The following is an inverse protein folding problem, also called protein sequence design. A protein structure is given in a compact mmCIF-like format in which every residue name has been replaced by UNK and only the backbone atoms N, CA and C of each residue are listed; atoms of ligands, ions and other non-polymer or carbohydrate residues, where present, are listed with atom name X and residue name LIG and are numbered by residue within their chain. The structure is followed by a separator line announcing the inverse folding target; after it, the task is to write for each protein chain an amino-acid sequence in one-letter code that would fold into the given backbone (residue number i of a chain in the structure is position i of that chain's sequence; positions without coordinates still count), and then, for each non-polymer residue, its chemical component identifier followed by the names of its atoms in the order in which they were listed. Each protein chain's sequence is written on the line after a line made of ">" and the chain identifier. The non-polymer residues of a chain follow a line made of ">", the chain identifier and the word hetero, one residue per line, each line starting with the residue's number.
data_IF_918452963073
#
_entry.id   IF_918452963073
#
_cell.length_a   1.000
_cell.length_b   1.000
_cell.length_c   1.000
_cell.angle_alpha   90.00
_cell.angle_beta   90.00
_cell.angle_gamma   90.00
#
_symmetry.space_group_name_H-M   'P 1'
#
loop_
_entity.id
_entity.type
_entity.pdbx_description
1 polymer ?
#
# COMPACT_ATOMS: atom_id res chain seq x y z
N UNK A 1 25.09 58.77 14.24
CA UNK A 1 24.11 59.70 14.88
C UNK A 1 24.99 60.33 15.67
N UNK A 2 25.73 61.81 15.35
CA UNK A 2 26.21 62.48 16.45
C UNK A 2 25.62 63.05 17.63
N UNK A 3 25.13 62.54 18.83
CA UNK A 3 25.05 63.47 19.80
C UNK A 3 25.18 65.04 19.77
N UNK A 4 23.87 65.67 18.87
CA UNK A 4 24.42 67.08 19.19
C UNK A 4 23.87 67.16 21.04
N UNK A 5 24.82 68.06 21.27
CA UNK A 5 25.08 68.72 22.32
C UNK A 5 23.54 69.96 22.90
N UNK A 6 22.59 68.91 23.90
CA UNK A 6 21.33 70.25 23.70
C UNK A 6 21.45 71.29 24.46
N UNK A 7 22.54 71.40 25.36
CA UNK A 7 22.54 72.10 26.61
C UNK A 7 22.91 73.55 26.69
N UNK A 8 22.93 74.20 25.19
CA UNK A 8 23.87 75.00 24.47
C UNK A 8 22.22 75.88 23.15
N UNK A 9 21.20 75.28 23.68
CA UNK A 9 20.03 75.81 22.34
C UNK A 9 19.22 77.05 23.40
N UNK A 10 18.96 77.74 22.63
CA UNK A 10 18.16 79.02 23.42
C UNK A 10 16.78 78.23 23.23
N UNK A 11 15.53 78.75 24.27
CA UNK A 11 14.07 77.89 24.58
C UNK A 11 13.60 77.95 23.22
N UNK A 12 13.80 78.89 22.23
CA UNK A 12 13.44 79.03 21.05
C UNK A 12 13.48 77.88 19.96
N UNK A 13 15.00 77.84 19.84
CA UNK A 13 15.40 76.99 18.96
C UNK A 13 15.02 75.58 19.46
N UNK A 14 15.06 75.22 21.12
CA UNK A 14 14.65 73.61 21.56
C UNK A 14 13.09 73.46 21.44
N UNK A 15 12.56 74.54 20.80
CA UNK A 15 10.83 74.06 20.86
C UNK A 15 10.64 73.94 19.45
N UNK A 16 11.61 74.60 18.56
CA UNK A 16 11.64 74.19 16.89
C UNK A 16 11.98 72.91 16.87
N UNK A 17 13.10 72.50 17.40
CA UNK A 17 13.71 71.09 17.16
C UNK A 17 12.53 70.11 18.24
N UNK A 18 11.65 70.60 19.16
CA UNK A 18 10.94 69.54 19.26
C UNK A 18 9.78 69.32 18.67
N UNK A 19 9.27 71.12 17.91
CA UNK A 19 8.02 70.55 17.20
C UNK A 19 8.42 69.64 15.09
N UNK A 20 10.01 70.12 14.86
CA UNK A 20 10.64 69.14 14.10
C UNK A 20 10.42 67.99 13.94
N UNK A 21 10.76 67.51 15.46
CA UNK A 21 11.11 66.04 15.73
C UNK A 21 9.71 65.78 15.93
N UNK A 22 8.53 66.24 16.71
CA UNK A 22 7.33 65.61 16.50
C UNK A 22 6.33 65.84 14.96
N UNK A 23 7.03 66.46 14.14
CA UNK A 23 6.45 66.61 12.56
C UNK A 23 7.67 65.36 12.13
N UNK A 24 8.00 64.98 12.57
CA UNK A 24 9.16 63.90 11.27
C UNK A 24 8.49 62.67 12.11
N UNK A 25 8.05 62.83 13.16
CA UNK A 25 7.83 61.25 14.03
C UNK A 25 6.19 61.10 13.72
N UNK A 26 5.57 62.40 13.02
CA UNK A 26 4.56 62.28 12.45
C UNK A 26 4.24 61.93 11.09
N UNK A 27 5.27 61.68 10.19
CA UNK A 27 5.34 61.42 9.01
C UNK A 27 5.82 60.23 8.65
N UNK A 28 5.87 59.26 9.43
CA UNK A 28 5.24 58.01 9.30
C UNK A 28 3.87 58.18 9.30
N UNK A 29 2.98 57.95 7.98
CA UNK A 29 1.47 58.13 8.37
C UNK A 29 1.03 57.04 8.98
N UNK A 30 0.04 57.36 9.79
CA UNK A 30 -0.85 55.98 10.56
C UNK A 30 -1.24 55.13 9.21
N UNK A 31 -1.45 55.66 8.29
CA UNK A 31 -2.21 54.51 7.43
C UNK A 31 -1.00 53.78 6.50
N UNK A 32 -0.14 53.82 6.12
CA UNK A 32 0.90 52.96 5.99
C UNK A 32 1.29 51.71 7.23
N UNK A 33 1.73 52.23 8.39
CA UNK A 33 1.27 51.52 9.26
C UNK A 33 0.50 50.51 9.46
N UNK A 34 -0.72 51.31 9.38
CA UNK A 34 -2.05 49.96 9.38
C UNK A 34 -1.78 49.34 8.27
N UNK A 35 -1.18 49.95 7.15
CA UNK A 35 -1.39 48.98 5.71
C UNK A 35 -0.08 47.53 6.15
N UNK A 36 0.79 48.03 6.47
CA UNK A 36 1.44 47.01 6.66
C UNK A 36 1.38 45.64 8.40
N UNK A 37 0.90 46.69 9.08
CA UNK A 37 -0.04 45.78 9.98
C UNK A 37 -0.89 44.90 9.21
N UNK A 38 -1.90 45.04 8.72
CA UNK A 38 -3.15 44.66 7.69
C UNK A 38 -2.47 43.23 7.15
N UNK A 39 -0.97 43.58 6.11
CA UNK A 39 -0.62 42.54 5.27
C UNK A 39 -0.02 41.84 6.21
N UNK A 40 0.62 41.86 7.12
CA UNK A 40 0.97 41.03 8.48
C UNK A 40 0.26 40.05 9.22
N UNK A 41 -1.15 40.51 9.18
CA UNK A 41 -2.05 40.05 9.98
C UNK A 41 -2.70 39.23 9.05
N UNK A 42 -2.33 39.75 7.86
CA UNK A 42 -3.30 38.41 6.78
C UNK A 42 -1.86 37.34 6.28
N UNK A 43 -1.10 37.53 6.25
CA UNK A 43 -0.45 36.80 6.03
C UNK A 43 -0.04 35.56 7.14
N UNK A 44 -0.03 36.14 8.54
CA UNK A 44 -0.34 34.90 9.58
C UNK A 44 -1.54 34.13 9.52
N UNK A 45 -2.83 35.18 9.31
CA UNK A 45 -3.82 34.65 9.03
C UNK A 45 -3.61 32.93 8.12
N UNK A 46 -3.04 33.55 6.73
CA UNK A 46 -2.50 32.81 5.71
C UNK A 46 -2.11 31.62 5.94
N UNK A 47 -0.95 31.57 6.72
CA UNK A 47 0.44 30.46 7.55
C UNK A 47 -0.48 29.65 8.46
N UNK A 48 -1.15 30.55 8.97
CA UNK A 48 -2.48 29.47 10.27
C UNK A 48 -3.09 28.81 8.90
N UNK A 49 -4.06 29.34 8.26
CA UNK A 49 -5.03 28.40 7.90
C UNK A 49 -4.26 27.49 7.18
N UNK A 50 -2.87 27.42 6.00
CA UNK A 50 -2.05 26.92 5.73
C UNK A 50 -1.69 25.49 6.58
N UNK A 51 -0.76 25.90 7.32
CA UNK A 51 -0.69 24.88 8.72
C UNK A 51 -1.93 24.09 9.28
N UNK A 52 -2.82 24.58 9.39
CA UNK A 52 -3.88 23.66 9.42
C UNK A 52 -4.48 22.43 8.29
N UNK A 53 -4.40 23.23 7.16
CA UNK A 53 -4.51 22.51 6.36
C UNK A 53 -3.92 21.37 5.73
N UNK A 54 -2.68 21.68 6.25
CA UNK A 54 -1.38 20.51 6.14
C UNK A 54 -1.59 19.65 6.82
N UNK A 55 -1.80 20.44 8.30
CA UNK A 55 -2.04 18.80 9.29
C UNK A 55 -2.66 18.34 8.99
N UNK A 56 -4.41 18.92 8.94
CA UNK A 56 -5.23 17.43 8.22
C UNK A 56 -5.01 16.60 6.94
N UNK A 57 -4.19 17.48 6.17
CA UNK A 57 -3.79 16.70 5.26
C UNK A 57 -2.82 15.03 5.76
N UNK A 58 -2.37 15.63 6.31
CA UNK A 58 -1.06 14.58 7.16
C UNK A 58 -1.65 13.62 7.73
N UNK A 59 -2.74 14.17 8.53
CA UNK A 59 -3.26 13.15 9.38
C UNK A 59 -3.95 12.17 8.66
N UNK A 60 -4.66 12.84 7.32
CA UNK A 60 -5.63 11.85 6.83
C UNK A 60 -4.44 10.72 5.56
N UNK A 61 -3.75 11.56 5.48
CA UNK A 61 -2.33 10.39 4.68
C UNK A 61 -2.41 9.60 5.70
N UNK A 62 -1.83 9.46 7.05
CA UNK A 62 -1.41 8.71 7.60
C UNK A 62 -2.72 7.43 8.31
N UNK A 63 -3.96 8.22 8.14
CA UNK A 63 -5.44 7.36 8.60
C UNK A 63 -4.98 6.28 7.46
N UNK A 64 -4.77 6.86 6.49
CA UNK A 64 -4.92 6.12 5.06
C UNK A 64 -4.19 4.65 4.87
N UNK A 65 -3.10 5.46 4.76
CA UNK A 65 -1.77 4.44 4.86
C UNK A 65 -2.05 3.33 6.18
N UNK A 66 -2.12 3.66 7.32
CA UNK A 66 -2.65 2.56 8.37
C UNK A 66 -3.46 1.71 8.33
N UNK A 67 -5.05 2.59 7.60
CA UNK A 67 -6.22 0.77 6.97
C UNK A 67 -5.56 0.48 6.00
N UNK A 68 -4.99 1.38 4.74
CA UNK A 68 -4.26 0.40 3.82
C UNK A 68 -3.36 -0.70 4.29
N UNK A 69 -2.12 -0.68 5.11
CA UNK A 69 -1.69 -1.72 5.68
C UNK A 69 -2.35 -2.56 6.71
N UNK A 70 -3.56 -2.72 7.25
CA UNK A 70 -4.34 -3.46 8.16
C UNK A 70 -5.12 -4.40 7.12
N UNK A 71 -5.48 -4.16 6.20
CA UNK A 71 -6.35 -4.46 5.18
C UNK A 71 -5.81 -5.16 3.77
N UNK A 72 -4.49 -4.62 3.11
CA UNK A 72 -3.64 -4.84 1.56
C UNK A 72 -2.58 -5.65 2.39
N UNK A 73 -2.20 -6.25 3.22
CA UNK A 73 -0.71 -7.00 3.19
C UNK A 73 0.09 -6.48 1.26
N UNK A 74 1.26 -6.43 1.95
CA UNK A 74 1.97 -5.81 0.72
C UNK A 74 3.31 -7.45 1.04
N UNK A 75 3.53 -8.03 -0.11
CA UNK A 75 4.31 -9.34 -0.06
C UNK A 75 5.43 -9.31 -0.87
N UNK A 76 6.68 -9.38 -0.97
CA UNK A 76 7.68 -9.93 -1.72
C UNK A 76 7.54 -11.64 -2.26
N UNK A 77 7.25 -11.97 -3.57
CA UNK A 77 7.47 -13.38 -3.85
C UNK A 77 9.14 -14.00 -3.76
N UNK A 78 9.15 -15.04 -3.42
CA UNK A 78 10.36 -15.69 -3.17
C UNK A 78 10.46 -16.88 -3.65
N UNK A 79 11.05 -17.53 -4.87
CA UNK A 79 11.04 -18.76 -5.62
C UNK A 79 10.68 -18.71 -7.37
N UNK A 80 10.01 -19.79 -7.44
CA UNK A 80 9.84 -19.86 -8.97
C UNK A 80 8.41 -20.79 -8.98
N UNK A 81 7.90 -21.19 -8.07
CA UNK A 81 6.49 -21.95 -7.73
C UNK A 81 5.24 -21.28 -8.24
N UNK A 82 5.63 -19.97 -8.68
CA UNK A 82 4.32 -18.97 -9.22
C UNK A 82 4.59 -18.95 -10.49
N UNK A 83 5.95 -18.77 -11.48
CA UNK A 83 5.74 -18.86 -12.69
C UNK A 83 5.27 -19.25 -13.62
N UNK A 84 4.63 -18.76 -14.46
CA UNK A 84 4.92 -17.56 -15.24
C UNK A 84 4.34 -16.34 -14.67
N UNK A 85 2.93 -16.77 -13.80
CA UNK A 85 2.09 -15.65 -13.57
C UNK A 85 2.67 -14.46 -12.42
N UNK A 86 3.81 -15.24 -11.54
CA UNK A 86 4.75 -14.23 -10.98
C UNK A 86 6.05 -14.58 -10.44
N UNK A 87 6.61 -13.83 -11.09
CA UNK A 87 8.15 -13.86 -10.59
C UNK A 87 9.13 -13.75 -9.60
N UNK A 88 10.03 -14.98 -8.90
CA UNK A 88 11.06 -14.27 -7.92
C UNK A 88 11.42 -12.75 -7.75
N UNK A 89 11.35 -12.26 -6.73
CA UNK A 89 11.20 -11.06 -6.21
C UNK A 89 9.96 -9.59 -6.86
N UNK A 90 9.57 -9.92 -7.23
CA UNK A 90 8.04 -9.36 -7.48
C UNK A 90 7.62 -8.48 -6.27
N UNK A 91 7.14 -7.91 -6.26
CA UNK A 91 6.27 -6.92 -5.21
C UNK A 91 4.42 -6.92 -5.36
N UNK A 92 3.91 -7.82 -4.35
CA UNK A 92 2.71 -7.68 -4.64
C UNK A 92 1.67 -7.13 -3.55
N UNK A 93 0.48 -6.91 -3.70
CA UNK A 93 -0.67 -6.14 -3.19
C UNK A 93 -1.71 -7.49 -2.74
N UNK A 94 -1.85 -7.98 -1.68
CA UNK A 94 -3.14 -8.73 -1.35
C UNK A 94 -4.08 -8.32 -1.06
N UNK A 95 -5.33 -8.66 -0.02
CA UNK A 95 -6.57 -8.13 0.53
C UNK A 95 -6.77 -9.37 1.26
N UNK A 96 -7.12 -8.70 2.16
CA UNK A 96 -7.39 -10.22 3.77
C UNK A 96 -9.02 -10.49 3.08
N UNK A 97 -8.99 -11.02 2.57
CA UNK A 97 -10.93 -11.73 2.22
C UNK A 97 -10.71 -13.28 2.77
N UNK A 98 -11.67 -14.03 2.95
CA UNK A 98 -11.97 -15.40 2.92
C UNK A 98 -12.82 -16.32 1.59
N UNK A 99 -13.38 -15.21 0.94
CA UNK A 99 -14.45 -15.49 -0.31
C UNK A 99 -13.04 -15.72 -1.06
N UNK A 100 -12.99 -17.03 -1.53
CA UNK A 100 -12.01 -17.77 -2.99
C UNK A 100 -13.39 -18.37 -3.90
N UNK A 101 -12.22 -18.46 -5.20
CA UNK A 101 -12.99 -18.73 -6.26
C UNK A 101 -11.79 -19.44 -6.37
N UNK A 102 -12.03 -20.80 -7.18
CA UNK A 102 -10.78 -21.35 -8.49
C UNK A 102 -10.24 -20.18 -9.59
N UNK A 103 -9.14 -20.28 -9.76
CA UNK A 103 -8.25 -19.42 -10.31
C UNK A 103 -7.63 -18.28 -9.55
N UNK A 104 -8.49 -18.03 -8.11
CA UNK A 104 -7.66 -16.86 -7.39
C UNK A 104 -6.32 -17.45 -6.95
N UNK A 105 -5.67 -16.21 -6.78
CA UNK A 105 -3.85 -16.54 -6.45
C UNK A 105 -4.10 -16.14 -4.69
N UNK A 106 -3.72 -16.99 -3.98
CA UNK A 106 -3.67 -16.71 -1.98
C UNK A 106 -2.40 -16.79 -1.56
N UNK A 107 -2.40 -16.28 -0.68
CA UNK A 107 -1.15 -15.90 0.15
C UNK A 107 -1.89 -16.51 1.58
N UNK A 108 -0.58 -18.07 2.15
CA UNK A 108 -1.37 -18.71 2.93
C UNK A 108 -0.15 -18.72 3.98
N UNK A 109 0.10 -19.50 5.27
CA UNK A 109 0.17 -20.08 6.22
C UNK A 109 0.91 -21.23 6.26
N UNK A 110 1.83 -21.88 6.06
CA UNK A 110 1.93 -23.20 6.00
C UNK A 110 3.41 -23.21 7.12
N UNK A 111 2.77 -23.80 8.83
CA UNK A 111 3.79 -23.39 9.76
C UNK A 111 4.31 -21.98 9.72
N UNK A 112 5.23 -21.65 9.68
CA UNK A 112 5.61 -20.03 9.94
C UNK A 112 6.52 -19.67 8.35
N UNK A 113 5.99 -20.24 7.57
CA UNK A 113 6.51 -19.85 6.17
C UNK A 113 5.14 -19.33 5.10
N UNK A 114 5.36 -18.50 4.53
CA UNK A 114 3.97 -17.84 4.20
C UNK A 114 4.33 -18.35 2.43
N UNK A 115 3.41 -18.82 1.87
CA UNK A 115 3.15 -19.48 0.66
C UNK A 115 2.08 -18.78 -0.30
N UNK A 116 2.59 -18.80 -1.63
CA UNK A 116 1.82 -18.23 -2.58
C UNK A 116 1.42 -19.00 -3.32
N UNK A 117 0.44 -19.90 -3.95
CA UNK A 117 -0.23 -20.58 -4.79
C UNK A 117 -2.01 -20.09 -5.07
N UNK A 118 -1.96 -20.92 -6.27
CA UNK A 118 -3.47 -20.47 -7.38
C UNK A 118 -4.37 -21.70 -6.51
N UNK A 119 -5.61 -21.16 -6.08
CA UNK A 119 -6.97 -21.56 -5.85
C UNK A 119 -7.60 -22.68 -6.90
N UNK A 120 -7.34 -24.22 -6.71
CA UNK A 120 -7.83 -24.87 -8.35
C UNK A 120 -9.45 -25.69 -7.78
N UNK A 121 -9.15 -25.67 -6.31
CA UNK A 121 -10.47 -26.33 -5.90
C UNK A 121 -11.40 -26.04 -4.72
N UNK A 122 -12.49 -25.68 -4.33
CA UNK A 122 -12.82 -25.06 -3.27
C UNK A 122 -13.44 -26.38 -2.74
N UNK A 123 -13.91 -25.64 -1.16
CA UNK A 123 -14.80 -26.99 -0.22
C UNK A 123 -15.82 -28.01 -0.99
N UNK A 124 -15.49 -29.07 -0.64
CA UNK A 124 -16.32 -30.71 -0.92
C UNK A 124 -16.11 -30.53 -2.67
N UNK A 125 -15.24 -29.91 -3.30
CA UNK A 125 -15.13 -30.08 -4.81
C UNK A 125 -14.16 -31.19 -5.15
N UNK A 126 -14.46 -32.13 -6.03
CA UNK A 126 -13.19 -33.51 -6.35
C UNK A 126 -12.49 -33.20 -7.35
N UNK A 127 -11.19 -32.76 -6.95
CA UNK A 127 -10.32 -33.06 -8.09
C UNK A 127 -9.74 -34.22 -8.35
N UNK A 128 -9.48 -34.10 -10.09
CA UNK A 128 -8.64 -35.18 -10.53
C UNK A 128 -7.84 -34.94 -11.29
N UNK A 129 -6.52 -35.03 -11.48
CA UNK A 129 -5.03 -35.00 -12.50
C UNK A 129 -4.99 -35.88 -12.83
N UNK A 130 -4.72 -36.12 -14.07
CA UNK A 130 -4.03 -36.98 -14.88
C UNK A 130 -2.73 -37.37 -14.78
N UNK A 131 -1.86 -38.42 -16.00
CA UNK A 131 -0.14 -38.21 -15.86
C UNK A 131 0.42 -37.30 -16.57
N UNK A 132 -0.98 -36.21 -17.46
CA UNK A 132 0.02 -35.62 -18.00
C UNK A 132 -0.31 -34.70 -17.44
N UNK A 133 -0.78 -34.54 -16.15
CA UNK A 133 -1.04 -32.95 -15.45
C UNK A 133 -1.89 -32.46 -15.78
N UNK A 134 -3.13 -32.84 -16.48
CA UNK A 134 -4.62 -32.14 -16.84
C UNK A 134 -5.28 -32.06 -15.61
N UNK A 135 -5.65 -31.08 -15.65
CA UNK A 135 -6.84 -31.11 -14.26
C UNK A 135 -8.14 -30.91 -14.61
N UNK A 136 -8.94 -31.58 -13.95
CA UNK A 136 -10.68 -31.86 -13.82
C UNK A 136 -11.09 -31.46 -12.53
N UNK A 137 -12.01 -30.60 -12.20
CA UNK A 137 -12.85 -30.35 -10.97
C UNK A 137 -14.38 -31.09 -11.65
N UNK A 138 -14.71 -31.39 -10.20
CA UNK A 138 -15.80 -32.52 -10.31
C UNK A 138 -16.44 -32.97 -11.98
N UNK A 139 -14.98 -33.86 -12.62
CA UNK A 139 -15.27 -34.36 -13.79
C UNK A 139 -14.99 -32.98 -14.93
N UNK A 140 -14.99 -31.95 -14.34
CA UNK A 140 -15.04 -31.25 -15.57
C UNK A 140 -13.89 -30.28 -15.75
N UNK A 141 -13.04 -31.03 -17.08
CA UNK A 141 -11.44 -30.36 -17.38
C UNK A 141 -11.77 -28.55 -17.17
N UNK A 142 -10.44 -28.28 -16.43
CA UNK A 142 -10.38 -26.57 -16.49
C UNK A 142 -9.20 -26.50 -17.45
N UNK A 143 -10.37 -24.97 -17.92
CA UNK A 143 -8.35 -24.48 -19.52
C UNK A 143 -7.77 -23.68 -17.83
N UNK A 144 -6.45 -23.82 -17.93
CA UNK A 144 -5.19 -23.17 -17.36
C UNK A 144 -4.26 -22.22 -17.91
N UNK A 145 -4.87 -21.52 -19.05
CA UNK A 145 -4.12 -20.28 -19.90
C UNK A 145 -3.06 -19.82 -19.20
N UNK A 146 -2.43 -19.85 -18.25
CA UNK A 146 -1.63 -19.09 -17.03
C UNK A 146 -0.64 -20.13 -16.82
N UNK A 147 -1.08 -21.06 -17.30
CA UNK A 147 0.61 -21.94 -17.16
C UNK A 147 1.76 -21.84 -18.51
N UNK A 148 2.62 -22.29 -18.35
CA UNK A 148 3.83 -22.84 -19.43
C UNK A 148 3.71 -24.19 -20.05
N UNK A 149 3.39 -24.72 -19.12
CA UNK A 149 2.93 -26.58 -19.24
C UNK A 149 2.34 -27.20 -18.48
N UNK A 150 1.48 -27.51 -18.96
CA UNK A 150 1.15 -29.09 -17.99
C UNK A 150 1.85 -30.28 -17.43
N UNK A 151 1.82 -30.74 -15.85
CA UNK A 151 2.76 -31.17 -15.75
C UNK A 151 2.07 -31.80 -14.29
N UNK A 152 1.66 -33.64 -14.28
CA UNK A 152 1.69 -33.96 -12.81
C UNK A 152 2.58 -32.72 -11.20
N UNK A 153 4.20 -33.47 -11.93
CA UNK A 153 4.51 -32.71 -10.96
C UNK A 153 4.97 -33.73 -9.66
N UNK A 154 5.81 -33.49 -8.83
CA UNK A 154 5.82 -34.18 -7.87
C UNK A 154 4.98 -33.85 -6.59
N UNK A 155 3.86 -35.39 -6.49
CA UNK A 155 2.54 -35.71 -5.75
C UNK A 155 2.87 -37.21 -4.71
N UNK A 156 2.75 -37.10 -3.81
CA UNK A 156 2.33 -37.95 -2.69
C UNK A 156 0.79 -38.55 -2.10
N UNK A 157 -0.21 -37.85 -2.94
CA UNK A 157 -1.46 -38.25 -2.57
C UNK A 157 -1.84 -38.85 -3.89
N UNK A 158 -2.84 -39.62 -3.49
CA UNK A 158 -3.56 -40.02 -4.70
C UNK A 158 -4.55 -39.36 -5.39
N UNK A 159 -5.33 -39.36 -6.64
CA UNK A 159 -6.02 -38.59 -7.42
C UNK A 159 -7.30 -39.73 -7.93
N UNK A 160 -8.47 -39.32 -8.07
CA UNK A 160 -8.66 -38.23 -7.64
C UNK A 160 -9.38 -38.04 -6.07
N UNK A 161 -8.67 -36.76 -5.50
CA UNK A 161 -8.88 -36.19 -4.53
C UNK A 161 -10.06 -35.51 -3.96
N UNK A 162 -10.56 -35.95 -2.73
CA UNK A 162 -12.22 -34.86 -2.36
C UNK A 162 -11.73 -33.75 -1.16
N UNK A 163 -11.80 -32.72 -1.90
CA UNK A 163 -11.32 -31.50 -0.93
C UNK A 163 -12.01 -31.26 0.04
N UNK A 164 -11.48 -31.30 1.47
CA UNK A 164 -12.41 -31.28 2.68
C UNK A 164 -13.21 -29.99 2.47
N UNK A 165 -13.94 -30.19 3.63
CA UNK A 165 -15.11 -29.43 3.82
C UNK A 165 -14.51 -27.69 4.60
N UNK A 166 -14.75 -26.82 3.81
CA UNK A 166 -14.11 -25.49 4.78
C UNK A 166 -12.27 -25.36 4.15
N UNK A 167 -12.38 -25.87 3.17
CA UNK A 167 -10.51 -25.75 2.67
C UNK A 167 -10.72 -25.83 1.43
N UNK A 168 -9.38 -25.46 1.18
CA UNK A 168 -9.20 -24.99 -0.66
C UNK A 168 -7.64 -26.21 -0.79
N UNK A 169 -7.52 -26.84 -1.96
CA UNK A 169 -6.94 -27.12 -3.14
C UNK A 169 -5.87 -26.15 -3.67
N UNK A 170 -4.76 -25.75 -3.59
CA UNK A 170 -4.06 -24.84 -3.77
C UNK A 170 -2.84 -25.49 -4.57
N UNK A 171 -2.67 -24.99 -5.90
CA UNK A 171 -1.22 -25.55 -6.86
C UNK A 171 -0.47 -24.39 -7.34
N UNK A 172 0.75 -24.30 -7.22
CA UNK A 172 1.61 -23.45 -7.97
C UNK A 172 1.08 -23.91 -9.44
N UNK A 173 1.67 -22.10 -10.20
CA UNK A 173 1.84 -22.42 -11.84
C UNK A 173 2.85 -23.03 -12.24
N UNK A 174 3.98 -23.08 -11.73
CA UNK A 174 4.70 -23.95 -12.13
C UNK A 174 4.71 -25.27 -11.46
N UNK A 175 3.88 -25.92 -12.27
CA UNK A 175 3.58 -27.43 -11.52
C UNK A 175 4.71 -28.42 -11.22
N UNK A 176 5.86 -28.20 -11.96
CA UNK A 176 6.96 -29.44 -12.03
C UNK A 176 7.59 -29.54 -11.00
N UNK A 177 7.92 -27.71 -10.78
CA UNK A 177 9.03 -27.51 -9.06
C UNK A 177 7.79 -27.21 -7.76
N UNK A 178 6.77 -26.54 -8.53
CA UNK A 178 5.85 -26.15 -6.94
C UNK A 178 5.41 -27.62 -6.14
N UNK A 179 6.16 -26.86 -4.63
CA UNK A 179 5.16 -28.18 -3.27
C UNK A 179 4.03 -27.14 -3.00
N UNK A 180 2.92 -27.86 -3.12
CA UNK A 180 1.65 -27.41 -3.21
C UNK A 180 0.91 -28.65 -2.32
N UNK A 181 -0.70 -28.61 -2.76
CA UNK A 181 -1.78 -29.49 -2.30
C UNK A 181 -1.84 -30.74 -2.70
N UNK A 182 -0.58 -30.98 -3.69
CA UNK A 182 -0.62 -32.14 -4.43
C UNK A 182 0.38 -33.32 -3.35
N UNK A 183 1.20 -32.45 -2.20
CA UNK A 183 1.57 -33.23 -1.19
C UNK A 183 1.19 -33.01 0.10
N UNK A 184 1.14 -34.05 0.85
CA UNK A 184 0.17 -34.37 1.87
C UNK A 184 1.02 -33.49 3.00
N UNK A 185 2.11 -33.11 3.17
CA UNK A 185 3.11 -31.99 3.74
C UNK A 185 2.14 -31.07 3.62
N UNK A 186 1.45 -30.29 2.51
CA UNK A 186 1.11 -29.30 2.81
C UNK A 186 -0.58 -29.17 2.64
N UNK A 187 -1.43 -30.41 2.00
CA UNK A 187 -2.48 -30.65 1.93
C UNK A 187 -3.72 -29.57 1.46
N UNK A 188 -4.90 -29.48 2.37
CA UNK A 188 -5.73 -28.95 1.31
C UNK A 188 -5.68 -27.90 2.56
N UNK A 189 -6.17 -26.47 2.13
CA UNK A 189 -5.53 -25.22 2.81
C UNK A 189 -6.77 -24.76 3.54
N UNK A 190 -6.56 -24.92 5.09
CA UNK A 190 -7.99 -24.15 5.86
C UNK A 190 -8.47 -22.66 5.51
N UNK A 191 -9.32 -22.17 6.03
CA UNK A 191 -9.53 -20.67 5.82
C UNK A 191 -8.61 -20.04 7.09
N UNK A 192 -7.89 -20.53 7.93
CA UNK A 192 -7.35 -19.92 9.05
C UNK A 192 -5.92 -19.89 8.35
N UNK A 193 -5.60 -20.96 7.75
CA UNK A 193 -3.99 -20.23 7.28
C UNK A 193 -4.28 -18.99 5.92
N UNK A 194 -5.41 -18.58 5.67
CA UNK A 194 -5.18 -17.73 4.37
C UNK A 194 -5.04 -16.29 4.67
N UNK A 195 -3.87 -15.57 4.38
CA UNK A 195 -3.73 -14.18 4.81
C UNK A 195 -4.37 -13.53 3.92
N UNK A 196 -4.63 -14.00 2.44
CA UNK A 196 -5.33 -13.36 1.88
C UNK A 196 -5.35 -13.27 0.57
N UNK A 197 -6.25 -12.67 -0.78
CA UNK A 197 -5.93 -13.00 -1.97
C UNK A 197 -4.82 -12.14 -2.48
N UNK A 198 -4.45 -12.38 -3.21
CA UNK A 198 -3.33 -11.54 -4.35
C UNK A 198 -3.84 -10.47 -5.34
N UNK A 199 -3.84 -9.64 -6.13
CA UNK A 199 -4.82 -8.68 -6.57
C UNK A 199 -3.66 -7.92 -7.71
N UNK A 200 -2.85 -7.59 -6.90
CA UNK A 200 -1.94 -6.80 -8.34
C UNK A 200 -0.81 -7.24 -7.55
N UNK A 201 0.29 -6.98 -8.48
CA UNK A 201 1.59 -6.80 -8.91
C UNK A 201 2.02 -5.32 -8.90
N UNK A 202 3.27 -4.75 -8.11
CA UNK A 202 3.48 -3.02 -8.09
C UNK A 202 4.63 -3.20 -8.27
N UNK A 203 5.57 -4.42 -8.06
CA UNK A 203 7.04 -4.06 -8.52
C UNK A 203 7.60 -5.35 -9.04
N UNK A 204 8.36 -5.04 -10.16
CA UNK A 204 8.74 -4.33 -11.33
C UNK A 204 8.16 -3.54 -12.15
N UNK A 205 8.47 -2.28 -12.16
CA UNK A 205 7.28 -0.88 -12.62
C UNK A 205 6.81 -1.86 -14.29
N UNK A 206 8.04 -2.63 -15.19
CA UNK A 206 7.31 -3.27 -16.18
C UNK A 206 6.51 -4.41 -15.87
N UNK A 207 6.11 -4.94 -15.05
CA UNK A 207 5.12 -5.79 -14.35
C UNK A 207 4.06 -5.19 -13.21
N UNK A 208 3.68 -4.46 -13.75
CA UNK A 208 2.50 -3.31 -12.81
C UNK A 208 1.11 -3.91 -13.43
N UNK A 209 0.55 -5.06 -12.49
CA UNK A 209 -0.98 -5.20 -13.60
C UNK A 209 -1.79 -6.06 -11.89
N UNK A 210 -3.31 -6.57 -12.74
CA UNK A 210 -3.86 -7.47 -12.00
C UNK A 210 -3.17 -8.86 -12.16
N UNK A 211 -2.99 -9.80 -11.38
CA UNK A 211 -2.89 -11.04 -10.88
C UNK A 211 -3.88 -11.54 -11.21
N UNK A 212 -3.96 -12.47 -12.30
CA UNK A 212 -4.97 -12.99 -13.24
C UNK A 212 -4.99 -14.76 -12.75
#
# INVERSE_FOLDING_TARGET
>A
MEKKDLRHLKRKELIDLIDKMQTESNLVSNEEVKEELGRLKEREKYLKHLRKTLSVLVVVAALSVLVATLWMPVLKIYGSSMNPTLENGQVVVSIKTKRLKSGDVVAFWQGNKLLVKRVIAGPGQKIDIDVNGKVSVDGKAIHETYLDSESLGNTDIDFPHQVEESRWFCMGDNRESSIDSRSAAIGDISKEQIEGKVLFSVWPLNKIGIVK
#
